data_IF_203623903598
#
_entry.id   IF_203623903598
#
_cell.length_a   1.000
_cell.length_b   1.000
_cell.length_c   1.000
_cell.angle_alpha   90.00
_cell.angle_beta   90.00
_cell.angle_gamma   90.00
#
_symmetry.space_group_name_H-M   'P 1'
#
loop_
_entity.id
_entity.type
_entity.pdbx_description
1 polymer ?
#
# COMPACT_ATOMS: atom_id res chain seq x y z
N UNK A 1 18.31 6.57 10.50
CA UNK A 1 18.09 6.95 9.00
C UNK A 1 16.42 6.22 8.61
N UNK A 2 15.82 7.25 7.47
CA UNK A 2 14.68 7.10 7.28
C UNK A 2 14.12 6.05 6.30
N UNK A 3 13.52 4.99 6.56
CA UNK A 3 13.12 4.00 5.10
C UNK A 3 12.81 5.05 3.55
N UNK A 4 13.34 4.86 2.38
CA UNK A 4 13.17 5.47 1.40
C UNK A 4 12.26 4.08 0.22
N UNK A 5 10.85 4.17 0.26
CA UNK A 5 10.07 2.96 -0.58
C UNK A 5 9.76 3.33 -1.64
N UNK A 6 10.59 2.85 -2.63
CA UNK A 6 10.43 2.31 -4.06
C UNK A 6 9.35 1.21 -4.62
N UNK A 7 9.01 1.49 -5.82
CA UNK A 7 7.81 0.44 -6.41
C UNK A 7 8.19 -1.34 -6.18
N UNK A 8 9.35 -1.36 -6.03
CA UNK A 8 9.80 -2.70 -5.66
C UNK A 8 9.99 -3.50 -4.32
N UNK A 9 9.41 -2.33 -3.50
CA UNK A 9 9.55 -2.90 -2.24
C UNK A 9 7.69 -2.78 -1.26
N UNK A 10 7.14 -2.82 -2.50
CA UNK A 10 5.69 -2.82 -2.68
C UNK A 10 5.04 -4.29 -3.07
N UNK A 11 4.59 -5.05 -1.78
CA UNK A 11 4.48 -6.60 -2.11
C UNK A 11 3.57 -7.30 -1.31
N UNK A 12 2.83 -8.02 -1.62
CA UNK A 12 1.75 -9.14 -0.60
C UNK A 12 0.78 -7.98 0.28
N UNK A 13 0.66 -6.62 -0.27
CA UNK A 13 -0.32 -5.78 0.41
C UNK A 13 0.64 -5.18 1.94
N UNK A 14 2.19 -5.46 1.43
CA UNK A 14 3.11 -5.17 2.87
C UNK A 14 4.04 -4.15 1.94
N UNK A 15 4.96 -3.24 3.45
CA UNK A 15 6.06 -2.23 2.62
C UNK A 15 7.46 -3.80 3.00
N UNK A 16 8.37 -3.27 2.63
CA UNK A 16 9.20 -4.24 2.76
C UNK A 16 10.23 -2.68 3.17
N UNK A 17 10.64 -2.32 4.48
CA UNK A 17 11.26 -1.48 5.43
C UNK A 17 12.81 -1.80 5.85
N UNK A 18 13.27 -2.92 4.78
CA UNK A 18 14.35 -3.46 5.29
C UNK A 18 15.42 -3.31 3.96
N UNK A 19 14.70 -2.40 3.04
CA UNK A 19 15.54 -2.01 1.66
C UNK A 19 16.69 -1.31 2.45
N UNK A 20 17.85 -1.61 1.63
CA UNK A 20 19.04 -0.36 1.68
C UNK A 20 19.09 1.34 1.35
N UNK A 21 18.06 1.07 0.65
CA UNK A 21 17.74 2.98 0.54
C UNK A 21 16.76 3.67 1.47
N UNK A 22 17.85 4.20 2.04
CA UNK A 22 17.43 5.07 3.46
C UNK A 22 17.33 6.73 3.23
N UNK A 23 17.17 7.70 3.91
CA UNK A 23 17.41 9.05 3.82
C UNK A 23 17.54 9.72 5.04
N UNK A 24 18.15 11.06 5.14
CA UNK A 24 18.40 11.59 6.15
C UNK A 24 16.93 12.26 6.82
N UNK A 25 17.17 12.55 8.41
CA UNK A 25 16.48 13.20 8.79
C UNK A 25 15.66 14.67 8.52
N UNK A 26 16.50 15.30 8.21
CA UNK A 26 16.12 16.45 7.28
C UNK A 26 15.30 16.20 6.23
N UNK A 27 15.31 15.57 5.23
CA UNK A 27 14.89 15.36 3.78
C UNK A 27 13.31 14.70 4.31
N UNK A 28 13.10 13.86 5.25
CA UNK A 28 12.09 13.39 5.95
C UNK A 28 11.42 14.81 6.62
N UNK A 29 11.80 15.48 7.21
CA UNK A 29 10.92 16.23 7.92
C UNK A 29 10.62 17.76 6.61
N UNK A 30 11.17 17.46 5.41
CA UNK A 30 10.61 18.08 4.23
C UNK A 30 9.82 17.57 3.83
N UNK A 31 9.34 16.24 3.90
CA UNK A 31 8.14 15.65 3.10
C UNK A 31 7.09 15.31 3.81
N UNK A 32 7.41 14.68 5.32
CA UNK A 32 6.74 14.56 6.08
C UNK A 32 5.24 15.02 6.13
N UNK A 33 4.91 16.25 5.88
CA UNK A 33 3.48 16.96 6.14
C UNK A 33 2.89 16.65 4.61
N UNK A 34 3.75 17.08 3.25
CA UNK A 34 3.13 16.73 2.33
C UNK A 34 2.68 15.40 2.20
N UNK A 35 3.22 14.52 2.27
CA UNK A 35 3.22 13.35 2.17
C UNK A 35 2.32 12.53 3.46
N UNK A 36 2.13 12.99 4.42
CA UNK A 36 1.21 12.57 5.43
C UNK A 36 0.77 10.94 5.74
N UNK A 37 1.93 10.62 5.70
CA UNK A 37 1.89 9.21 5.66
C UNK A 37 0.73 8.69 7.30
N UNK A 38 -0.36 7.83 7.00
CA UNK A 38 -1.04 7.51 7.91
C UNK A 38 -1.65 6.35 8.12
N UNK A 39 -1.50 5.58 9.72
CA UNK A 39 -2.66 3.80 9.54
C UNK A 39 -3.77 3.84 8.56
N UNK A 40 -3.85 3.38 8.01
CA UNK A 40 -5.16 2.83 7.33
C UNK A 40 -4.59 3.83 5.41
N UNK A 41 -3.75 4.17 5.37
CA UNK A 41 -3.36 4.25 3.53
C UNK A 41 -3.18 3.16 2.48
N UNK A 42 -3.51 3.27 1.88
CA UNK A 42 -3.60 2.32 0.82
C UNK A 42 -1.89 2.88 0.07
N UNK A 43 -1.31 2.34 -0.38
CA UNK A 43 -0.48 2.36 -1.59
C UNK A 43 -0.50 1.90 -2.89
N UNK A 44 -0.34 2.19 -3.85
CA UNK A 44 -0.86 1.77 -5.29
C UNK A 44 0.77 1.84 -6.30
N UNK A 45 0.88 1.16 -7.10
CA UNK A 45 1.96 1.32 -7.93
C UNK A 45 1.83 1.91 -9.10
N UNK A 46 2.36 3.09 -9.45
CA UNK A 46 1.52 3.59 -11.03
C UNK A 46 2.58 3.64 -11.99
N UNK A 47 3.75 4.15 -11.59
CA UNK A 47 5.14 3.67 -12.53
C UNK A 47 5.95 2.65 -12.33
N UNK A 48 6.44 2.26 -13.06
CA UNK A 48 7.65 1.01 -12.89
C UNK A 48 7.67 0.32 -13.86
N UNK A 49 8.24 -0.94 -13.51
CA UNK A 49 8.20 -2.26 -14.27
C UNK A 49 6.75 -2.72 -14.76
N UNK A 50 6.40 -3.19 -15.86
CA UNK A 50 5.17 -3.85 -16.36
C UNK A 50 4.65 -4.27 -15.20
N UNK A 51 5.29 -5.36 -14.51
CA UNK A 51 4.73 -6.23 -13.01
C UNK A 51 4.68 -5.79 -11.69
N UNK A 52 5.08 -4.47 -11.88
CA UNK A 52 4.73 -3.62 -10.81
C UNK A 52 3.72 -3.08 -10.41
N UNK A 53 3.05 -2.49 -11.61
CA UNK A 53 2.44 -1.72 -11.86
C UNK A 53 0.92 -2.81 -11.06
N UNK A 54 0.20 -1.72 -10.11
CA UNK A 54 -1.59 -2.13 -9.54
C UNK A 54 -1.15 -2.72 -8.39
N UNK A 55 0.21 -3.47 -7.81
CA UNK A 55 0.79 -3.67 -6.75
C UNK A 55 0.33 -2.78 -5.33
N UNK A 56 -0.14 -3.02 -4.38
CA UNK A 56 -0.88 -2.35 -3.57
C UNK A 56 -0.02 -2.83 -2.16
N UNK A 57 -0.03 -2.05 -1.05
CA UNK A 57 0.37 -1.72 0.08
C UNK A 57 -0.48 -1.44 1.00
N UNK A 58 -0.95 -1.85 2.41
CA UNK A 58 -1.25 -1.26 3.51
C UNK A 58 -0.57 -0.70 4.42
N UNK A 59 -0.95 0.52 4.88
CA UNK A 59 0.07 0.95 5.59
C UNK A 59 -0.43 1.20 7.44
N UNK A 60 0.54 -0.37 8.13
CA UNK A 60 -0.06 -0.21 9.49
C UNK A 60 0.80 1.10 10.05
N UNK A 61 0.57 0.63 11.72
CA UNK A 61 1.82 1.24 12.48
C UNK A 61 3.10 0.67 12.35
N UNK A 62 3.75 0.12 11.98
CA UNK A 62 4.36 -0.20 11.53
C UNK A 62 5.31 0.87 10.03
N UNK A 63 4.45 1.36 9.41
CA UNK A 63 4.46 1.43 8.33
C UNK A 63 4.90 3.21 8.35
N UNK A 64 4.24 4.04 9.35
CA UNK A 64 4.11 5.14 9.62
C UNK A 64 5.00 6.38 8.94
N UNK A 65 6.42 5.86 9.45
CA UNK A 65 8.01 6.69 9.29
C UNK A 65 8.67 6.89 8.10
N UNK A 66 8.08 6.53 7.26
CA UNK A 66 8.62 6.55 5.53
C UNK A 66 8.24 7.38 4.82
N UNK A 67 9.42 7.74 4.10
CA UNK A 67 9.27 8.28 2.43
C UNK A 67 8.92 7.85 1.52
N UNK A 68 7.95 8.11 0.48
CA UNK A 68 7.97 7.06 -0.42
C UNK A 68 7.72 7.93 -2.04
N UNK A 69 8.05 7.07 -3.11
CA UNK A 69 9.05 7.83 -4.34
C UNK A 69 7.40 8.32 -4.69
N UNK A 70 7.59 9.42 -5.88
CA UNK A 70 6.63 9.82 -6.80
C UNK A 70 6.00 8.57 -7.84
N UNK A 71 6.75 7.54 -7.93
CA UNK A 71 5.68 6.53 -8.76
C UNK A 71 4.78 5.79 -8.07
N UNK A 72 4.11 6.03 -6.67
CA UNK A 72 3.34 5.33 -6.07
C UNK A 72 2.09 6.70 -5.65
N UNK A 73 0.95 5.62 -6.04
CA UNK A 73 -0.25 6.69 -5.69
C UNK A 73 -0.58 6.36 -3.92
N UNK A 74 -0.61 7.58 -3.69
CA UNK A 74 -1.08 7.24 -1.43
C UNK A 74 -2.79 7.53 -2.12
N UNK A 75 -3.78 6.82 -1.32
CA UNK A 75 -4.91 6.67 -1.45
C UNK A 75 -5.66 6.79 0.52
N UNK A 76 -5.98 8.08 0.43
CA UNK A 76 -7.07 7.88 1.70
C UNK A 76 -8.22 8.04 1.42
N UNK A 77 -9.15 7.11 2.30
CA UNK A 77 -10.04 7.04 2.60
C UNK A 77 -10.98 7.66 3.72
N UNK A 78 -11.87 8.61 2.81
CA UNK A 78 -12.51 9.45 4.15
C UNK A 78 -13.65 8.95 4.48
N UNK A 79 -14.12 9.78 5.83
CA UNK A 79 -15.27 9.09 6.20
C UNK A 79 -16.46 9.09 5.69
N UNK A 80 -17.42 8.28 5.33
CA UNK A 80 -18.69 8.20 4.27
C UNK A 80 -19.68 7.16 4.98
N UNK A 81 -20.70 7.58 4.53
CA UNK A 81 -21.90 6.61 5.03
C UNK A 81 -22.16 4.97 4.22
N UNK A 82 -20.95 5.42 3.31
CA UNK A 82 -21.35 4.06 2.74
C UNK A 82 -20.76 2.65 2.87
N UNK A 83 -20.04 2.69 4.31
CA UNK A 83 -19.01 1.58 4.83
C UNK A 83 -18.17 1.63 4.01
N UNK A 84 -17.60 2.31 3.16
CA UNK A 84 -16.16 2.40 2.94
C UNK A 84 -15.19 2.39 3.31
N UNK A 85 -14.37 1.39 3.73
CA UNK A 85 -12.99 1.38 4.78
C UNK A 85 -11.57 0.96 3.63
N UNK A 86 -10.84 1.22 4.52
CA UNK A 86 -9.10 1.17 3.70
C UNK A 86 -8.98 -0.29 3.70
N UNK A 87 -9.81 -1.23 4.16
CA UNK A 87 -9.86 -2.59 3.88
C UNK A 87 -10.28 -3.37 3.16
N UNK A 88 -11.88 -2.77 2.96
CA UNK A 88 -12.31 -2.95 1.74
C UNK A 88 -12.07 -2.88 0.35
N UNK A 89 -11.64 -1.07 0.18
CA UNK A 89 -10.89 -0.92 -0.89
C UNK A 89 -9.78 -1.64 -1.22
N UNK A 90 -8.64 -1.91 -0.40
CA UNK A 90 -7.66 -2.74 -0.45
C UNK A 90 -8.20 -4.03 -1.55
N UNK A 91 -8.97 -4.81 -0.78
CA UNK A 91 -9.42 -5.67 -1.46
C UNK A 91 -10.21 -5.45 -2.56
N UNK A 92 -11.07 -4.81 -2.82
CA UNK A 92 -11.41 -4.31 -4.27
C UNK A 92 -10.27 -4.01 -5.68
N UNK A 93 -9.33 -3.16 -4.96
CA UNK A 93 -7.94 -2.96 -5.47
C UNK A 93 -7.51 -4.52 -6.23
N UNK A 94 -7.39 -5.41 -5.39
CA UNK A 94 -6.36 -6.23 -5.91
C UNK A 94 -7.30 -7.44 -6.52
N UNK A 95 -8.87 -7.43 -6.97
CA UNK A 95 -9.54 -8.27 -7.45
C UNK A 95 -9.38 -8.40 -9.24
N UNK A 96 -9.01 -9.64 -9.38
CA UNK A 96 -8.45 -10.01 -10.75
C UNK A 96 -8.95 -9.31 -11.59
N UNK A 97 -10.45 -9.22 -11.77
CA UNK A 97 -10.78 -8.32 -12.54
C UNK A 97 -10.54 -6.28 -12.62
N UNK A 98 -10.36 -6.01 -11.57
CA UNK A 98 -10.07 -4.98 -11.26
C UNK A 98 -7.78 -4.56 -11.69
N UNK A 99 -7.22 -5.29 -11.46
CA UNK A 99 -6.04 -5.76 -11.60
C UNK A 99 -6.11 -6.20 -13.00
N UNK A 100 -6.95 -6.61 -14.10
CA UNK A 100 -6.78 -6.26 -15.96
C UNK A 100 -7.30 -5.41 -16.02
N UNK A 101 -8.31 -4.22 -15.04
CA UNK A 101 -8.74 -2.84 -15.95
C UNK A 101 -7.44 -2.32 -15.52
N UNK A 102 -6.88 -2.35 -14.89
CA UNK A 102 -5.30 -1.46 -14.04
C UNK A 102 -4.32 -1.94 -15.61
N UNK A 103 -4.13 -3.23 -15.71
CA UNK A 103 -3.25 -3.59 -16.74
C UNK A 103 -3.59 -3.29 -18.41
N UNK A 104 -4.65 -3.27 -18.74
CA UNK A 104 -5.29 -2.68 -19.85
C UNK A 104 -5.24 -1.21 -20.13
N UNK A 105 -5.35 -0.51 -19.05
CA UNK A 105 -5.36 0.86 -18.78
C UNK A 105 -3.53 1.33 -19.08
N UNK A 106 -2.67 0.37 -18.55
CA UNK A 106 -1.04 0.57 -18.28
C UNK A 106 -0.54 0.67 -19.59
N UNK A 107 0.09 2.07 -19.96
CA UNK A 107 1.52 2.25 -21.14
C UNK A 107 2.42 2.22 -20.89
N UNK A 108 2.69 0.86 -22.29
CA UNK A 108 4.36 0.68 -21.52
C UNK A 108 5.14 1.35 -22.83
N UNK A 109 6.25 2.51 -22.61
CA UNK A 109 7.06 3.23 -23.08
C UNK A 109 8.34 2.84 -22.99
N UNK A 110 8.96 2.19 -23.91
CA UNK A 110 10.72 2.09 -23.33
C UNK A 110 10.47 0.56 -22.56
N UNK A 111 11.58 1.11 -21.53
CA UNK A 111 11.58 0.67 -20.36
C UNK A 111 11.07 0.87 -18.85
N UNK A 112 10.27 1.74 -18.87
CA UNK A 112 9.53 1.95 -17.64
C UNK A 112 7.55 2.04 -18.63
N UNK A 113 6.87 1.64 -17.14
CA UNK A 113 4.79 1.31 -17.64
C UNK A 113 4.40 2.74 -16.61
N UNK A 114 3.76 3.33 -17.02
CA UNK A 114 2.57 4.30 -16.14
C UNK A 114 1.19 3.54 -16.46
N UNK A 115 0.62 4.68 -15.32
CA UNK A 115 -0.75 4.24 -15.65
C UNK A 115 -1.06 6.18 -15.41
N UNK A 116 -0.44 6.96 -15.18
CA UNK A 116 -0.72 8.23 -14.95
C UNK A 116 -1.57 8.21 -13.74
N UNK A 117 -2.96 9.66 -14.70
CA UNK A 117 -3.89 9.83 -14.02
C UNK A 117 -4.99 8.97 -13.94
N UNK A 118 -4.89 7.69 -15.00
CA UNK A 118 -5.94 7.00 -15.01
C UNK A 118 -6.55 6.17 -14.45
N UNK A 119 -5.67 5.93 -13.28
CA UNK A 119 -6.05 4.94 -11.99
C UNK A 119 -7.59 5.68 -11.54
N UNK A 120 -7.67 6.62 -11.87
CA UNK A 120 -9.03 7.13 -11.41
C UNK A 120 -10.61 6.61 -12.62
N UNK A 121 -9.97 5.97 -13.43
CA UNK A 121 -11.01 5.48 -14.60
C UNK A 121 -11.22 3.74 -14.45
N UNK A 122 -10.60 3.47 -13.32
CA UNK A 122 -10.90 1.86 -12.84
C UNK A 122 -12.00 1.90 -12.36
N UNK A 123 -12.82 1.19 -12.45
CA UNK A 123 -14.07 0.47 -11.87
C UNK A 123 -14.30 -0.44 -10.87
N UNK A 124 -14.41 0.00 -9.44
CA UNK A 124 -14.29 -0.76 -8.05
C UNK A 124 -15.44 -1.69 -8.09
N UNK A 125 -15.26 -2.98 -8.21
CA UNK A 125 -17.51 -3.12 -8.12
C UNK A 125 -17.65 -3.42 -6.84
N UNK A 126 -17.96 -2.11 -6.07
CA UNK A 126 -18.59 -2.46 -4.70
C UNK A 126 -19.69 -3.31 -4.66
N UNK A 127 -19.89 -3.97 -3.42
CA UNK A 127 -21.28 -4.84 -3.33
C UNK A 127 -22.36 -4.21 -2.81
N UNK A 128 -23.39 -4.00 -3.75
CA UNK A 128 -24.70 -3.56 -3.16
C UNK A 128 -25.00 -3.41 -1.81
N UNK A 129 -24.91 -4.64 -0.98
CA UNK A 129 -24.94 -5.30 0.38
C UNK A 129 -24.03 -4.63 0.89
N UNK A 130 -24.38 -3.62 1.98
CA UNK A 130 -23.72 -2.92 3.32
C UNK A 130 -23.64 -4.34 4.02
N UNK A 131 -23.72 -5.28 4.39
CA UNK A 131 -23.44 -5.86 5.34
C UNK A 131 -22.30 -7.03 4.77
N UNK A 132 -22.52 -7.33 3.36
CA UNK A 132 -21.58 -7.90 2.98
C UNK A 132 -20.47 -6.71 2.61
N UNK A 133 -20.12 -5.68 2.72
CA UNK A 133 -18.99 -4.49 2.57
C UNK A 133 -18.33 -4.82 3.84
N UNK A 134 -18.95 -4.45 4.94
CA UNK A 134 -18.57 -5.01 6.19
C UNK A 134 -17.83 -6.14 6.61
N UNK A 135 -18.53 -7.52 6.21
CA UNK A 135 -17.90 -8.52 6.11
C UNK A 135 -16.70 -8.96 5.63
N UNK A 136 -16.61 -8.67 4.43
CA UNK A 136 -15.15 -8.06 3.73
C UNK A 136 -14.09 -7.41 4.27
N UNK A 137 -14.71 -6.33 4.68
CA UNK A 137 -13.91 -5.36 5.63
C UNK A 137 -13.32 -6.02 6.83
N UNK A 138 -14.11 -6.72 7.80
CA UNK A 138 -13.40 -7.50 9.17
C UNK A 138 -12.61 -8.72 8.40
N UNK A 139 -13.19 -8.81 7.60
CA UNK A 139 -12.22 -10.28 6.93
C UNK A 139 -10.85 -9.59 6.36
N UNK A 140 -10.10 -9.35 5.85
CA UNK A 140 -9.27 -8.60 5.65
C UNK A 140 -8.47 -7.39 6.54
N UNK A 141 -9.26 -7.09 7.46
CA UNK A 141 -8.92 -6.45 8.49
C UNK A 141 -8.00 -7.84 9.50
N UNK A 142 -8.76 -8.66 9.62
CA UNK A 142 -7.69 -9.93 10.28
C UNK A 142 -6.65 -10.52 9.75
N UNK A 143 -7.00 -10.35 8.46
CA UNK A 143 -5.35 -10.80 7.47
C UNK A 143 -4.36 -9.91 7.71
N UNK A 144 -4.85 -8.37 8.02
CA UNK A 144 -3.46 -7.38 7.94
C UNK A 144 -3.08 -7.70 9.45
N UNK A 145 -3.76 -7.31 10.67
CA UNK A 145 -3.71 -7.98 11.88
C UNK A 145 -2.49 -8.63 12.52
N UNK A 146 -3.14 -9.99 11.40
CA UNK A 146 -2.60 -10.81 11.56
C UNK A 146 -1.07 -11.02 11.35
N UNK A 147 -0.86 -10.72 9.87
CA UNK A 147 0.59 -10.24 9.19
C UNK A 147 1.02 -9.21 9.92
N UNK A 148 0.71 -8.11 10.79
CA UNK A 148 1.45 -7.47 11.48
C UNK A 148 1.97 -7.70 12.07
N UNK A 149 1.15 -8.95 13.40
CA UNK A 149 1.26 -9.28 14.65
C UNK A 149 2.75 -10.51 14.39
N UNK A 150 3.25 -10.61 13.23
CA UNK A 150 3.86 -12.03 12.53
C UNK A 150 4.93 -11.10 12.48
N UNK A 151 5.01 -9.94 11.60
CA UNK A 151 6.28 -8.73 11.46
C UNK A 151 6.67 -8.65 12.47
N UNK A 152 6.40 -8.22 13.63
CA UNK A 152 5.99 -7.66 15.23
C UNK A 152 7.10 -8.58 16.05
N UNK A 153 6.89 -10.01 15.89
CA UNK A 153 7.34 -11.08 16.40
C UNK A 153 8.65 -11.41 15.72
N UNK A 154 8.84 -11.39 14.34
CA UNK A 154 9.63 -11.65 13.42
C UNK A 154 11.12 -10.33 13.96
N UNK A 155 10.44 -9.38 14.12
CA UNK A 155 11.29 -8.11 14.88
C UNK A 155 11.99 -8.53 16.15
N UNK A 156 11.62 -9.09 16.71
CA UNK A 156 11.74 -9.06 18.04
C UNK A 156 12.40 -10.03 18.22
N UNK A 157 12.46 -11.22 17.29
CA UNK A 157 13.25 -12.33 17.74
C UNK A 157 14.43 -11.89 17.31
N UNK A 158 14.67 -10.99 16.69
CA UNK A 158 15.79 -10.12 15.74
C UNK A 158 16.61 -9.40 17.01
N UNK A 159 16.03 -9.36 17.42
CA UNK A 159 16.78 -8.38 18.74
C UNK A 159 17.24 -9.08 19.69
N UNK A 160 16.43 -10.15 20.18
CA UNK A 160 16.84 -11.17 21.15
C UNK A 160 17.56 -12.18 21.13
N UNK A 161 17.82 -12.53 20.00
CA UNK A 161 18.92 -13.16 19.67
C UNK A 161 20.06 -13.44 20.33
N UNK A 162 20.84 -12.33 20.83
CA UNK A 162 21.85 -12.40 20.90
C UNK A 162 22.24 -12.20 22.28
N UNK A 163 21.37 -11.70 23.53
CA UNK A 163 21.36 -11.37 24.74
C UNK A 163 21.37 -12.38 25.58
N UNK A 164 22.66 -13.44 25.38
CA UNK A 164 23.16 -14.56 26.29
C UNK A 164 24.47 -14.21 26.29
#
# INVERSE_FOLDING_TARGET
SIPFIRTSDINNWEINLDSHKKTSEEVYNQFKAKQNIEVGDILLVKDGGPNLIGRTAYITELDTRIIIQSHIFQIKILENRENIDSYLILHLLNLDIVQKQIRAITFVQGTISTIGNRILDVKLPLPTDLSKRINISNYINEIIKNKTETRKKIHNLSLNSFDD
#
